data_IF_133810707593
#
_entry.id   IF_133810707593
#
_cell.length_a   1.000
_cell.length_b   1.000
_cell.length_c   1.000
_cell.angle_alpha   90.00
_cell.angle_beta   90.00
_cell.angle_gamma   90.00
#
_symmetry.space_group_name_H-M   'P 1'
#
loop_
_entity.id
_entity.type
_entity.pdbx_description
1 polymer ?
#
# COMPACT_ATOMS: atom_id res chain seq x y z
N UNK A 1 -9.66 24.30 19.02
CA UNK A 1 -9.37 23.57 17.97
C UNK A 1 -8.55 21.85 17.99
N UNK A 2 -9.02 20.63 17.62
CA UNK A 2 -8.12 19.22 17.93
C UNK A 2 -7.12 19.24 17.49
N UNK A 3 -6.03 18.76 18.00
CA UNK A 3 -5.01 18.94 17.44
C UNK A 3 -4.80 18.12 16.57
N UNK A 4 -5.75 16.79 16.35
CA UNK A 4 -5.56 15.92 15.50
C UNK A 4 -6.93 16.38 14.65
N UNK A 5 -6.36 16.60 13.12
CA UNK A 5 -7.96 16.56 12.58
C UNK A 5 -8.22 15.74 12.22
N UNK A 6 -9.71 15.46 12.23
CA UNK A 6 -10.54 14.49 12.10
C UNK A 6 -10.38 14.05 10.38
N UNK A 7 -10.01 12.86 10.23
CA UNK A 7 -10.20 12.45 8.96
C UNK A 7 -11.20 12.81 8.03
N UNK A 8 -11.29 13.36 6.78
CA UNK A 8 -11.70 13.73 6.10
C UNK A 8 -12.01 13.25 4.98
N UNK A 9 -10.42 11.93 5.01
CA UNK A 9 -10.96 10.94 4.01
C UNK A 9 -10.62 9.94 4.26
N UNK A 10 -11.42 9.20 4.49
CA UNK A 10 -11.12 7.67 4.61
C UNK A 10 -10.83 6.18 3.32
N UNK A 11 -9.55 6.11 2.88
CA UNK A 11 -9.07 5.57 2.10
C UNK A 11 -9.90 4.13 2.46
N UNK A 12 -10.77 3.44 1.77
CA UNK A 12 -11.29 2.21 1.76
C UNK A 12 -9.97 1.29 1.99
N UNK A 13 -10.52 0.60 2.54
CA UNK A 13 -9.57 -1.10 2.82
C UNK A 13 -10.42 -2.12 2.03
N UNK A 14 -9.86 -2.80 1.76
CA UNK A 14 -10.06 -4.23 0.79
C UNK A 14 -9.42 -5.51 1.64
N UNK A 15 -9.65 -6.54 1.50
CA UNK A 15 -9.16 -7.72 1.85
C UNK A 15 -8.29 -8.42 0.49
N UNK A 16 -6.87 -8.33 1.13
CA UNK A 16 -6.49 -8.98 -0.14
C UNK A 16 -5.65 -10.19 0.03
N UNK A 17 -5.75 -11.32 0.22
CA UNK A 17 -5.56 -12.80 0.34
C UNK A 17 -3.95 -13.07 -0.61
N UNK A 18 -3.16 -12.76 0.38
CA UNK A 18 -1.71 -13.13 -0.69
C UNK A 18 -0.63 -14.53 0.18
N UNK A 19 0.23 -15.34 -0.66
CA UNK A 19 1.33 -15.93 -0.14
C UNK A 19 2.53 -15.31 -0.05
N UNK A 20 2.75 -14.77 0.98
CA UNK A 20 4.65 -14.63 1.10
C UNK A 20 5.50 -15.82 1.59
N UNK A 21 6.66 -15.66 0.85
CA UNK A 21 7.85 -16.57 1.54
C UNK A 21 7.99 -16.61 2.87
N UNK A 22 8.51 -17.21 3.68
CA UNK A 22 8.02 -17.19 5.18
C UNK A 22 9.40 -16.29 5.70
N UNK A 23 10.62 -16.37 5.10
CA UNK A 23 10.96 -15.33 5.47
C UNK A 23 10.94 -13.53 5.64
N UNK A 24 10.39 -13.26 4.07
CA UNK A 24 9.60 -12.32 4.07
C UNK A 24 8.19 -12.22 5.03
N UNK A 25 7.42 -13.09 5.47
CA UNK A 25 6.25 -13.20 6.62
C UNK A 25 6.84 -12.62 7.86
N UNK A 26 7.98 -13.44 7.98
CA UNK A 26 8.75 -13.32 9.37
C UNK A 26 9.57 -11.90 9.42
N UNK A 27 9.91 -11.21 8.65
CA UNK A 27 10.26 -9.83 8.43
C UNK A 27 9.19 -9.25 8.48
N UNK A 28 8.01 -9.37 7.65
CA UNK A 28 7.05 -7.87 7.70
C UNK A 28 6.34 -8.15 9.53
N UNK A 29 5.99 -9.22 10.18
CA UNK A 29 5.60 -8.97 11.46
C UNK A 29 6.64 -8.60 12.26
N UNK A 30 7.84 -8.58 12.17
CA UNK A 30 8.87 -8.46 12.92
C UNK A 30 8.83 -6.66 12.53
N UNK A 31 8.90 -6.02 11.72
CA UNK A 31 9.23 -4.86 11.15
C UNK A 31 7.67 -4.23 11.85
N UNK A 32 6.92 -5.02 11.47
CA UNK A 32 5.34 -3.81 11.92
C UNK A 32 5.44 -3.96 13.68
N UNK A 33 6.45 -4.92 14.53
CA UNK A 33 6.37 -4.95 15.79
C UNK A 33 7.19 -3.65 16.33
N UNK A 34 8.35 -3.89 15.70
CA UNK A 34 9.42 -2.44 15.81
C UNK A 34 9.08 -1.31 15.15
N UNK A 35 8.08 -1.00 14.58
CA UNK A 35 7.61 0.53 14.42
C UNK A 35 6.38 0.49 15.45
N UNK A 36 5.63 -0.91 15.90
CA UNK A 36 4.57 -0.52 16.76
C UNK A 36 3.21 -0.15 16.26
N UNK A 37 3.40 -0.72 14.80
CA UNK A 37 2.35 -0.87 14.45
C UNK A 37 1.48 -2.16 13.51
N UNK A 38 0.40 -2.15 12.64
CA UNK A 38 0.46 -3.48 12.07
C UNK A 38 1.03 -4.02 10.45
N UNK A 39 1.02 -5.12 10.44
CA UNK A 39 1.28 -5.61 9.42
C UNK A 39 0.69 -5.28 7.68
N UNK A 40 -0.54 -4.70 8.64
CA UNK A 40 -1.40 -4.04 7.09
C UNK A 40 -0.84 -2.95 7.22
N UNK A 41 -0.85 -1.80 8.09
CA UNK A 41 0.08 -0.60 7.76
C UNK A 41 1.19 -0.46 6.74
N UNK A 42 2.15 -1.88 7.45
CA UNK A 42 3.56 -1.75 6.49
C UNK A 42 3.37 -2.20 4.95
N UNK A 43 2.33 -3.00 4.75
CA UNK A 43 2.50 -3.86 3.98
C UNK A 43 1.66 -2.28 2.78
N UNK A 44 0.80 -1.56 3.32
CA UNK A 44 0.37 -0.26 2.25
C UNK A 44 1.74 1.10 2.38
N UNK A 45 1.87 1.07 3.22
CA UNK A 45 3.25 2.08 2.95
C UNK A 45 4.37 1.46 2.21
N UNK A 46 4.50 -0.16 2.24
CA UNK A 46 5.32 -0.52 0.95
C UNK A 46 5.22 -0.32 -0.01
N UNK A 47 3.71 -0.46 -0.64
CA UNK A 47 3.49 -0.58 -1.67
C UNK A 47 3.26 1.60 -1.94
N UNK A 48 3.04 2.34 -1.33
CA UNK A 48 3.10 3.50 -1.50
C UNK A 48 4.47 3.74 -1.38
N UNK A 49 5.33 3.70 -1.02
CA UNK A 49 6.51 3.62 -1.00
C UNK A 49 7.73 3.83 -2.20
N UNK A 50 7.39 2.32 -2.97
CA UNK A 50 8.16 1.46 -3.76
C UNK A 50 7.16 1.35 -5.05
N UNK A 51 5.81 0.87 -5.28
CA UNK A 51 5.07 0.81 -6.41
C UNK A 51 5.18 2.04 -6.99
N UNK A 52 4.53 2.80 -6.01
CA UNK A 52 4.01 4.11 -6.54
C UNK A 52 4.99 5.09 -6.80
N UNK A 53 5.74 5.02 -6.69
CA UNK A 53 7.41 5.64 -7.14
C UNK A 53 8.09 5.33 -8.16
N UNK A 54 7.55 4.44 -8.45
CA UNK A 54 7.85 3.79 -9.98
C UNK A 54 7.70 4.51 -10.95
N UNK A 55 8.46 5.18 -11.69
CA UNK A 55 8.47 5.68 -12.66
C UNK A 55 7.78 5.29 -14.35
N UNK A 56 8.32 4.04 -13.99
CA UNK A 56 8.21 3.49 -15.64
C UNK A 56 6.68 2.44 -15.49
N UNK A 57 6.36 2.11 -13.78
CA UNK A 57 4.86 1.82 -13.71
C UNK A 57 3.76 3.26 -13.68
N UNK A 58 4.08 4.08 -13.08
CA UNK A 58 3.37 5.19 -12.97
C UNK A 58 3.24 5.48 -14.70
N UNK A 59 3.91 5.66 -15.73
CA UNK A 59 3.92 5.99 -16.45
C UNK A 59 3.16 5.26 -17.34
N UNK A 60 3.24 3.65 -17.42
CA UNK A 60 2.76 2.55 -17.83
C UNK A 60 1.03 2.57 -17.59
N UNK A 61 0.84 2.78 -16.03
CA UNK A 61 -0.53 2.85 -15.74
C UNK A 61 -1.15 4.15 -16.01
N UNK A 62 -0.34 5.40 -16.45
CA UNK A 62 -1.21 6.07 -16.96
C UNK A 62 -1.59 6.01 -18.06
N UNK A 63 -0.92 5.29 -19.00
CA UNK A 63 -1.51 4.98 -20.13
C UNK A 63 -2.68 4.28 -20.50
N UNK A 64 -2.90 3.01 -20.03
CA UNK A 64 -4.11 2.14 -19.19
C UNK A 64 -4.96 3.48 -19.03
N UNK A 65 -5.61 4.02 -18.31
CA UNK A 65 -6.23 4.80 -17.91
C UNK A 65 -6.70 5.79 -19.18
N UNK A 66 -5.64 5.81 -20.17
CA UNK A 66 -6.12 6.94 -21.28
C UNK A 66 -7.18 6.29 -22.04
N UNK A 67 -6.46 4.91 -21.89
CA UNK A 67 -7.16 4.04 -23.28
C UNK A 67 -8.52 3.42 -22.29
N UNK A 68 -9.74 3.56 -23.27
CA UNK A 68 -10.64 2.70 -22.55
C UNK A 68 -10.50 1.32 -22.10
N UNK A 69 -10.64 0.72 -21.34
CA UNK A 69 -10.50 -0.99 -20.92
C UNK A 69 -11.44 -1.89 -22.38
N UNK A 70 -10.32 -2.33 -22.75
CA UNK A 70 -10.97 -3.20 -24.06
C UNK A 70 -12.08 -4.23 -23.39
N UNK A 71 -13.18 -3.84 -24.12
CA UNK A 71 -14.61 -4.70 -23.54
C UNK A 71 -14.56 -6.03 -24.23
#
# INVERSE_FOLDING_TARGET
MPLIKPRTKRVKTVRHICRLQEPNRDALVLYARFIGDTADYVLNQLIDTTIAKDREFVTWRAAQRAEPPAQ
#
